data_IF_873741084632
#
_entry.id   IF_873741084632
#
_cell.length_a   1.000
_cell.length_b   1.000
_cell.length_c   1.000
_cell.angle_alpha   90.00
_cell.angle_beta   90.00
_cell.angle_gamma   90.00
#
_symmetry.space_group_name_H-M   'P 1'
#
loop_
_entity.id
_entity.type
_entity.pdbx_description
1 polymer ?
#
# COMPACT_ATOMS: atom_id res chain seq x y z
N UNK A 1 6.85 -21.10 5.97
CA UNK A 1 7.95 -22.31 5.30
C UNK A 1 7.68 -23.61 6.04
N UNK A 2 7.46 -24.01 7.72
CA UNK A 2 7.48 -25.33 8.06
C UNK A 2 6.45 -25.68 7.62
N UNK A 3 5.41 -25.00 7.57
CA UNK A 3 3.86 -26.04 7.23
C UNK A 3 3.98 -26.04 5.69
N UNK A 4 4.78 -25.67 4.82
CA UNK A 4 4.71 -25.78 3.03
C UNK A 4 3.36 -25.05 2.57
N UNK A 5 3.07 -24.23 3.16
CA UNK A 5 1.86 -23.32 2.50
C UNK A 5 2.51 -22.52 1.57
N UNK A 6 1.96 -22.30 0.64
CA UNK A 6 2.82 -21.60 -0.61
C UNK A 6 1.54 -19.91 -0.22
N UNK A 7 0.28 -20.47 -0.45
CA UNK A 7 -0.58 -18.85 -0.87
C UNK A 7 -1.08 -18.61 0.56
N UNK A 8 -0.21 -17.59 0.59
CA UNK A 8 -0.68 -17.01 1.87
C UNK A 8 -0.58 -15.60 1.86
N UNK A 9 -1.59 -15.06 2.84
CA UNK A 9 -2.07 -13.63 2.52
C UNK A 9 -2.01 -13.35 4.37
N UNK A 10 -1.58 -12.36 5.11
CA UNK A 10 -1.46 -11.83 6.33
C UNK A 10 -1.13 -10.24 6.19
N UNK A 11 -1.64 -10.01 7.49
CA UNK A 11 -0.72 -8.93 7.61
C UNK A 11 -0.48 -8.44 9.32
N UNK A 12 0.27 -7.64 9.44
CA UNK A 12 0.76 -7.64 11.24
C UNK A 12 0.62 -5.64 11.47
N UNK A 13 0.33 -5.77 12.90
CA UNK A 13 0.27 -4.46 13.41
C UNK A 13 0.81 -4.42 14.46
N UNK A 14 2.14 -2.78 14.38
CA UNK A 14 2.92 -2.81 15.08
C UNK A 14 3.50 -2.13 15.28
N UNK A 15 4.39 -1.33 16.16
CA UNK A 15 5.58 -0.35 16.30
C UNK A 15 6.94 -0.38 16.03
N UNK A 16 7.72 0.37 15.06
CA UNK A 16 9.02 0.55 15.10
C UNK A 16 9.52 1.26 16.07
N UNK A 17 10.56 1.31 16.55
CA UNK A 17 11.33 1.96 17.22
C UNK A 17 12.58 2.95 17.09
N UNK A 18 12.99 3.52 16.93
CA UNK A 18 13.78 4.20 16.53
C UNK A 18 14.94 5.42 17.22
N UNK A 19 16.06 5.49 17.06
CA UNK A 19 17.15 5.92 18.19
C UNK A 19 17.52 6.86 17.38
N UNK A 20 17.54 8.06 18.22
CA UNK A 20 18.30 10.00 17.16
C UNK A 20 18.88 9.96 18.76
N UNK A 21 20.56 9.49 17.88
CA UNK A 21 21.58 9.94 18.95
C UNK A 21 21.62 11.17 19.20
N UNK A 22 21.70 12.15 18.15
CA UNK A 22 21.90 13.82 18.13
C UNK A 22 20.54 14.27 19.52
N UNK A 23 19.42 13.63 19.58
CA UNK A 23 18.48 13.94 20.48
C UNK A 23 18.69 13.58 21.90
N UNK A 24 19.68 12.58 22.15
CA UNK A 24 20.32 12.12 23.40
C UNK A 24 20.35 13.07 24.37
N UNK A 25 19.48 12.90 25.48
CA UNK A 25 19.86 13.82 26.51
C UNK A 25 19.75 13.32 28.52
N UNK A 26 21.23 13.64 28.90
CA UNK A 26 21.20 12.58 30.07
C UNK A 26 20.21 12.52 30.86
N UNK A 27 19.44 13.83 31.35
CA UNK A 27 18.36 14.17 31.91
C UNK A 27 17.15 13.43 31.73
N UNK A 28 16.92 12.94 30.27
CA UNK A 28 15.71 12.70 29.33
C UNK A 28 16.50 11.52 28.61
N UNK A 29 16.95 10.85 28.60
CA UNK A 29 17.18 9.44 27.85
C UNK A 29 15.69 9.58 27.00
N UNK A 30 14.73 9.33 27.18
CA UNK A 30 13.62 8.87 26.62
C UNK A 30 13.85 9.85 25.30
N UNK A 31 13.77 11.21 24.69
CA UNK A 31 13.68 11.96 23.94
C UNK A 31 14.64 11.29 22.84
N UNK A 32 15.73 10.52 22.71
CA UNK A 32 16.27 10.25 21.86
C UNK A 32 15.60 9.05 21.27
N UNK A 33 14.27 8.60 21.54
CA UNK A 33 13.42 7.52 20.89
C UNK A 33 12.76 7.81 20.65
N UNK A 34 11.43 7.26 19.38
CA UNK A 34 10.50 7.94 18.94
C UNK A 34 9.95 6.11 18.48
N UNK A 35 8.80 5.98 18.80
CA UNK A 35 7.81 5.13 18.02
C UNK A 35 7.09 5.28 17.16
N UNK A 36 6.76 4.49 15.68
CA UNK A 36 5.84 4.76 14.67
C UNK A 36 5.03 3.69 14.64
N UNK A 37 3.52 3.97 14.50
CA UNK A 37 2.66 2.79 13.80
C UNK A 37 3.02 2.33 12.70
N UNK A 38 2.58 1.09 12.30
CA UNK A 38 2.62 0.63 11.01
C UNK A 38 1.65 -0.39 11.00
N UNK A 39 1.34 -0.90 9.76
CA UNK A 39 0.90 -1.93 8.83
C UNK A 39 0.89 -2.60 8.28
N UNK A 40 1.64 -4.00 8.76
CA UNK A 40 2.14 -4.36 7.22
C UNK A 40 1.37 -5.92 6.64
N UNK A 41 1.51 -5.53 5.25
CA UNK A 41 0.63 -6.79 4.53
C UNK A 41 1.33 -7.35 3.28
N UNK A 42 1.13 -8.52 3.56
CA UNK A 42 1.68 -9.28 2.68
C UNK A 42 0.89 -10.56 1.79
N UNK A 43 1.15 -10.70 0.44
CA UNK A 43 0.08 -11.34 -0.27
C UNK A 43 1.18 -12.55 -1.10
N UNK A 44 1.11 -13.88 -1.35
CA UNK A 44 1.82 -14.78 -2.25
C UNK A 44 1.11 -15.46 -2.52
N UNK A 45 1.83 -15.98 -3.66
CA UNK A 45 1.23 -17.57 -4.26
C UNK A 45 0.11 -17.13 -5.05
N UNK A 46 -1.05 -18.32 -5.09
CA UNK A 46 -2.12 -18.34 -5.85
C UNK A 46 -3.27 -17.43 -4.99
N UNK A 47 -3.99 -16.30 -5.75
CA UNK A 47 -5.13 -15.32 -5.39
C UNK A 47 -6.57 -16.84 -5.38
N UNK A 48 -6.39 -17.41 -6.12
CA UNK A 48 -7.88 -18.29 -6.38
C UNK A 48 -6.92 -20.01 -7.12
N UNK A 49 -7.56 -21.09 -5.95
CA UNK A 49 -6.93 -22.28 -6.51
C UNK A 49 -7.58 -22.75 -7.44
N UNK A 50 -7.12 -23.51 -8.49
CA UNK A 50 -7.77 -24.14 -9.73
C UNK A 50 -9.30 -25.07 -9.22
N UNK A 51 -9.99 -24.72 -9.80
CA UNK A 51 -11.36 -26.20 -9.56
C UNK A 51 -12.18 -26.00 -11.11
N UNK A 52 -12.90 -26.69 -10.91
CA UNK A 52 -13.52 -27.79 -12.05
C UNK A 52 -14.70 -25.65 -12.88
N UNK A 53 -14.47 -25.07 -12.29
CA UNK A 53 -15.33 -23.82 -12.70
C UNK A 53 -14.41 -22.64 -13.14
N UNK A 54 -13.11 -22.80 -12.43
CA UNK A 54 -11.80 -21.86 -12.27
C UNK A 54 -10.52 -22.31 -12.53
N UNK A 55 -9.52 -21.69 -13.31
CA UNK A 55 -8.12 -22.06 -13.17
C UNK A 55 -7.67 -21.17 -12.51
N UNK A 56 -6.32 -22.21 -12.22
CA UNK A 56 -5.46 -21.14 -11.35
C UNK A 56 -5.31 -19.51 -11.36
N UNK A 57 -5.39 -18.88 -10.36
CA UNK A 57 -4.68 -17.38 -10.65
C UNK A 57 -3.87 -17.12 -9.56
N UNK A 58 -2.82 -15.81 -10.12
CA UNK A 58 -1.64 -16.11 -9.75
C UNK A 58 -2.45 -14.68 -8.71
N UNK A 59 -1.01 -14.19 -7.57
CA UNK A 59 -1.85 -12.68 -7.10
C UNK A 59 -0.62 -12.18 -7.51
N UNK A 60 -1.55 -10.42 -7.59
CA UNK A 60 -0.60 -9.83 -8.28
C UNK A 60 0.04 -8.75 -7.61
N UNK A 61 0.41 -7.44 -8.19
CA UNK A 61 0.46 -6.31 -6.92
C UNK A 61 -0.93 -5.27 -6.71
N UNK A 62 -1.59 -5.70 -8.16
CA UNK A 62 -3.49 -5.22 -8.25
C UNK A 62 -4.11 -5.39 -7.15
N UNK A 63 -3.90 -6.97 -6.73
CA UNK A 63 -4.90 -7.35 -5.04
C UNK A 63 -4.09 -6.29 -4.70
N UNK A 64 -3.21 -6.44 -4.13
CA UNK A 64 -2.48 -5.67 -3.00
C UNK A 64 -2.94 -4.35 -2.92
N UNK A 65 -2.60 -3.69 -4.12
CA UNK A 65 -3.06 -2.09 -4.57
C UNK A 65 -4.77 -2.16 -3.99
N UNK A 66 -5.67 -2.86 -4.40
CA UNK A 66 -7.27 -3.04 -3.88
C UNK A 66 -7.20 -2.69 -2.38
N UNK A 67 -6.43 -3.63 -1.77
CA UNK A 67 -6.33 -3.91 -0.35
C UNK A 67 -6.17 -2.91 0.55
N UNK A 68 -4.63 -1.88 -0.38
CA UNK A 68 -4.58 -0.77 0.04
C UNK A 68 -5.34 0.37 -0.03
N UNK A 69 -5.89 0.74 -1.28
CA UNK A 69 -7.10 1.74 -1.82
C UNK A 69 -8.37 1.12 -1.10
N UNK A 70 -8.71 0.15 -0.64
CA UNK A 70 -9.82 0.01 0.25
C UNK A 70 -9.42 0.41 1.91
N UNK A 71 -8.41 0.34 2.58
CA UNK A 71 -7.78 0.71 3.85
C UNK A 71 -8.07 2.32 3.42
N UNK A 72 -7.31 2.96 2.81
CA UNK A 72 -7.34 4.55 2.59
C UNK A 72 -9.14 5.14 2.38
N UNK A 73 -9.51 4.13 1.67
CA UNK A 73 -10.99 4.57 1.53
C UNK A 73 -11.82 4.63 2.92
N UNK A 74 -11.36 3.46 3.61
CA UNK A 74 -12.54 3.16 4.84
C UNK A 74 -11.92 3.87 5.83
N UNK A 75 -11.03 4.27 5.89
CA UNK A 75 -10.40 5.40 7.04
C UNK A 75 -11.04 6.99 6.58
N UNK A 76 -11.47 6.89 5.54
CA UNK A 76 -11.62 8.00 4.83
C UNK A 76 -10.82 9.10 4.60
N UNK A 77 -9.85 8.72 3.73
CA UNK A 77 -8.80 9.23 3.36
C UNK A 77 -9.38 9.91 1.86
N UNK A 78 -9.42 11.36 1.41
CA UNK A 78 -9.83 11.55 0.07
C UNK A 78 -9.21 11.53 -0.77
N UNK A 79 -9.77 10.73 -1.97
CA UNK A 79 -8.28 10.13 -3.51
C UNK A 79 -7.96 11.63 -3.54
N UNK A 80 -8.52 12.48 -4.14
CA UNK A 80 -8.10 13.84 -4.24
C UNK A 80 -6.52 14.56 -3.37
N UNK A 81 -6.54 13.85 -2.28
CA UNK A 81 -5.63 14.65 -1.62
C UNK A 81 -4.26 13.22 -1.37
N UNK A 82 -4.47 12.32 -2.34
CA UNK A 82 -3.03 11.18 -2.05
C UNK A 82 -2.93 11.43 -3.58
N UNK A 83 -1.50 11.82 -3.67
CA UNK A 83 -0.03 11.36 -4.80
C UNK A 83 0.05 10.26 -4.85
N UNK A 84 0.32 9.00 -5.93
CA UNK A 84 0.71 7.71 -6.46
C UNK A 84 2.11 8.67 -7.21
N UNK A 85 3.41 7.81 -6.17
CA UNK A 85 4.74 8.00 -6.83
C UNK A 85 5.57 6.86 -6.72
N UNK A 86 6.95 6.98 -7.87
CA UNK A 86 7.39 6.24 -7.39
C UNK A 86 8.22 5.47 -6.43
N UNK A 87 8.64 4.83 -5.60
CA UNK A 87 9.13 4.32 -4.50
C UNK A 87 10.77 3.99 -4.85
N UNK A 88 11.43 4.73 -4.64
CA UNK A 88 13.10 4.24 -4.29
C UNK A 88 13.46 3.43 -2.91
N UNK A 89 12.74 3.17 -2.43
CA UNK A 89 12.76 2.04 -1.58
C UNK A 89 13.88 0.46 -2.00
N UNK A 90 14.77 0.23 -1.64
CA UNK A 90 15.48 -0.55 -1.73
C UNK A 90 15.53 -1.98 -1.42
N UNK A 91 13.75 -2.30 -0.39
CA UNK A 91 13.39 -3.21 -0.34
C UNK A 91 12.64 -3.59 -1.59
N UNK A 92 12.14 -3.10 -2.29
CA UNK A 92 11.21 -3.16 -3.81
C UNK A 92 12.23 -3.20 -4.68
N UNK A 93 11.77 -4.37 -5.83
CA UNK A 93 12.21 -4.60 -7.37
C UNK A 93 12.00 -3.24 -8.20
N UNK A 94 10.29 -3.40 -7.58
CA UNK A 94 9.57 -2.71 -8.19
C UNK A 94 8.53 -1.92 -7.24
N UNK A 95 8.71 -0.74 -6.72
CA UNK A 95 7.61 -0.07 -5.64
C UNK A 95 6.93 1.54 -6.17
N UNK A 96 5.85 1.54 -5.64
CA UNK A 96 4.98 2.79 -5.69
C UNK A 96 4.85 3.03 -4.03
N UNK A 97 4.82 4.86 -3.98
CA UNK A 97 4.22 5.28 -2.65
C UNK A 97 3.24 6.22 -2.60
N UNK A 98 1.99 6.00 -1.69
CA UNK A 98 0.87 6.58 -1.67
C UNK A 98 1.74 7.97 -0.65
N UNK A 99 1.21 9.29 -1.25
CA UNK A 99 1.98 10.34 -0.35
C UNK A 99 0.61 11.52 -0.27
N UNK A 100 0.95 12.08 0.94
CA UNK A 100 -0.23 13.51 0.93
C UNK A 100 0.59 14.28 0.23
N UNK A 101 -0.10 15.32 -0.34
CA UNK A 101 -0.16 16.38 -1.24
C UNK A 101 1.17 17.37 -0.53
N UNK A 102 1.24 17.32 0.65
CA UNK A 102 2.66 17.96 1.08
C UNK A 102 3.39 16.63 1.55
N UNK A 103 4.07 15.80 0.54
CA UNK A 103 4.96 14.88 0.45
C UNK A 103 5.13 13.94 1.72
N UNK A 104 4.10 13.86 2.19
CA UNK A 104 4.28 13.17 3.25
C UNK A 104 3.81 11.56 2.95
N UNK A 105 4.43 10.21 3.38
CA UNK A 105 4.31 9.58 2.65
C UNK A 105 3.13 8.42 3.78
N UNK A 106 2.08 7.64 2.68
CA UNK A 106 1.47 6.81 4.04
C UNK A 106 1.14 5.64 3.43
N UNK A 107 1.70 5.42 2.43
CA UNK A 107 1.77 3.70 2.26
C UNK A 107 2.86 3.88 1.28
N UNK A 108 3.91 2.62 1.02
CA UNK A 108 4.82 2.17 0.37
C UNK A 108 4.42 0.78 0.10
N UNK A 109 3.92 0.24 -1.38
CA UNK A 109 3.80 -1.06 -1.95
C UNK A 109 4.76 -1.48 -2.60
N UNK A 110 5.14 -2.56 -2.81
CA UNK A 110 5.62 -3.17 -3.80
C UNK A 110 6.09 -4.77 -4.13
N UNK A 111 6.70 -5.38 -5.49
CA UNK A 111 7.33 -5.90 -5.25
C UNK A 111 8.59 -6.58 -4.68
N UNK A 112 8.89 -7.29 -3.25
CA UNK A 112 9.94 -7.47 -2.70
C UNK A 112 11.14 -7.74 -3.86
N UNK A 113 12.14 -7.00 -3.21
CA UNK A 113 13.63 -7.42 -4.18
C UNK A 113 14.27 -8.54 -4.16
N UNK A 114 14.64 -8.96 -5.34
CA UNK A 114 15.32 -10.31 -5.46
C UNK A 114 16.32 -10.65 -3.86
N UNK A 115 17.13 -9.47 -3.32
CA UNK A 115 18.44 -9.86 -2.40
C UNK A 115 17.82 -10.18 -0.87
N UNK A 116 16.11 -9.66 -0.71
CA UNK A 116 15.84 -9.78 0.28
C UNK A 116 15.08 -11.53 0.32
N UNK A 117 14.29 -11.53 -1.05
CA UNK A 117 13.68 -13.09 -0.95
C UNK A 117 14.56 -14.31 -1.10
N UNK A 118 15.87 -13.84 -1.40
CA UNK A 118 17.13 -14.92 -1.17
C UNK A 118 17.47 -14.92 0.17
N UNK A 119 17.33 -13.78 0.85
CA UNK A 119 17.93 -13.89 2.26
C UNK A 119 16.68 -14.92 3.20
N UNK A 120 15.70 -14.61 2.73
CA UNK A 120 14.79 -15.21 3.54
C UNK A 120 14.13 -16.60 2.50
N UNK A 121 14.74 -17.35 1.86
CA UNK A 121 14.91 -18.19 0.83
C UNK A 121 13.83 -18.66 0.39
N UNK A 122 12.91 -17.35 -0.36
CA UNK A 122 12.29 -17.33 -0.74
C UNK A 122 12.01 -17.43 -2.48
N UNK A 123 11.62 -18.08 -3.02
CA UNK A 123 11.58 -18.55 -4.52
C UNK A 123 10.49 -17.57 -5.03
N UNK A 124 9.01 -17.56 -4.32
CA UNK A 124 7.91 -16.98 -5.08
C UNK A 124 7.83 -15.61 -5.09
N UNK A 125 7.15 -15.15 -5.60
CA UNK A 125 6.71 -13.18 -5.36
C UNK A 125 5.90 -13.20 -4.47
N UNK A 126 6.32 -11.78 -3.90
CA UNK A 126 6.42 -11.47 -2.53
C UNK A 126 5.54 -10.08 -2.73
N UNK A 127 4.55 -9.89 -2.44
CA UNK A 127 3.95 -8.65 -2.61
C UNK A 127 3.27 -7.79 -1.19
N UNK A 128 4.47 -6.45 -0.56
CA UNK A 128 4.41 -6.14 0.34
C UNK A 128 4.00 -4.65 0.38
N UNK A 129 3.41 -4.35 1.60
CA UNK A 129 2.99 -2.84 1.25
C UNK A 129 3.08 -2.72 2.79
N UNK A 130 3.84 -1.62 3.35
CA UNK A 130 3.98 -0.88 4.88
C UNK A 130 3.08 0.77 5.00
N UNK A 131 1.97 0.26 5.33
CA UNK A 131 1.56 1.39 6.24
C UNK A 131 1.59 1.85 6.80
N UNK A 132 2.42 3.82 6.93
CA UNK A 132 2.50 4.51 8.27
C UNK A 132 0.65 5.27 8.60
N UNK A 133 1.04 4.41 9.68
CA UNK A 133 -0.35 4.50 10.49
C UNK A 133 -0.61 5.86 11.26
N UNK A 134 0.72 6.39 11.73
CA UNK A 134 0.85 7.66 12.69
C UNK A 134 0.50 8.68 11.45
N UNK A 135 0.98 8.77 10.18
CA UNK A 135 0.80 9.68 9.34
C UNK A 135 -0.37 9.93 8.44
N UNK A 136 -0.86 8.53 8.24
CA UNK A 136 -2.58 8.52 7.75
C UNK A 136 -3.51 8.83 9.11
N UNK A 137 -2.97 8.56 10.55
CA UNK A 137 -4.11 8.87 10.82
C UNK A 137 -4.22 10.54 11.39
N UNK A 138 -3.28 11.26 11.13
CA UNK A 138 -2.91 12.87 11.12
C UNK A 138 -3.01 13.16 10.04
N UNK A 139 -3.18 12.60 8.58
CA UNK A 139 -3.77 13.36 7.46
C UNK A 139 -4.89 13.08 7.31
N UNK A 140 -6.14 12.13 8.11
CA UNK A 140 -7.57 12.21 7.76
C UNK A 140 -8.11 13.15 9.18
N UNK A 141 -7.34 13.59 10.05
CA UNK A 141 -7.83 14.43 11.35
C UNK A 141 -8.72 15.86 10.93
N UNK A 142 -8.99 16.00 9.87
CA UNK A 142 -9.34 16.80 9.33
C UNK A 142 -10.24 16.80 8.75
N UNK A 143 -10.35 15.84 8.54
CA UNK A 143 -11.70 14.96 7.19
C UNK A 143 -13.13 15.16 7.97
N UNK A 144 -13.83 15.31 7.41
CA UNK A 144 -15.07 15.85 7.80
C UNK A 144 -15.58 14.92 7.34
N UNK A 145 -16.68 13.62 7.51
CA UNK A 145 -17.74 12.96 6.96
C UNK A 145 -19.25 13.41 7.20
N UNK A 146 -19.50 13.95 5.70
CA UNK A 146 -20.76 14.79 5.51
C UNK A 146 -21.46 13.68 4.70
N UNK A 147 -23.11 13.24 5.50
CA UNK A 147 -23.85 12.32 4.55
C UNK A 147 -24.56 13.26 3.40
N UNK A 148 -24.32 12.67 2.16
CA UNK A 148 -24.82 13.68 1.16
C UNK A 148 -26.27 11.82 0.79
N UNK A 149 -27.00 12.55 0.46
CA UNK A 149 -27.93 11.71 -0.15
C UNK A 149 -27.79 11.08 -1.76
N UNK A 150 -28.48 9.77 -1.34
CA UNK A 150 -28.36 8.99 -2.96
C UNK A 150 -28.85 9.54 -3.96
N UNK A 151 -28.16 10.22 -5.39
CA UNK A 151 -28.61 10.77 -6.59
C UNK A 151 -30.41 9.74 -6.44
N UNK A 152 -31.42 10.78 -6.94
CA UNK A 152 -32.25 9.95 -7.45
C UNK A 152 -32.58 9.81 -8.96
N UNK A 153 -31.57 9.92 -9.11
CA UNK A 153 -31.79 9.62 -11.25
C UNK A 153 -30.44 9.03 -11.05
N UNK A 154 -30.62 7.72 -12.35
CA UNK A 154 -29.75 6.86 -12.77
C UNK A 154 -28.75 7.45 -13.37
N UNK A 155 -27.29 6.94 -12.61
CA UNK A 155 -26.34 7.01 -13.39
C UNK A 155 -26.05 6.44 -14.97
N UNK A 156 -25.67 7.13 -16.32
CA UNK A 156 -25.54 7.36 -17.26
C UNK A 156 -24.02 6.62 -17.38
N UNK A 157 -23.85 5.51 -18.19
CA UNK A 157 -22.12 4.93 -18.23
C UNK A 157 -21.98 5.11 -20.01
N UNK A 158 -20.83 5.80 -19.85
CA UNK A 158 -20.42 6.29 -21.23
C UNK A 158 -18.30 6.01 -21.21
N UNK A 159 -19.01 5.10 -22.68
CA UNK A 159 -17.14 4.32 -22.84
C UNK A 159 -16.25 5.47 -23.72
N UNK A 160 -15.06 5.19 -23.66
CA UNK A 160 -14.77 6.68 -24.48
C UNK A 160 -13.39 5.45 -24.80
N UNK A 161 -13.40 5.34 -26.03
CA UNK A 161 -12.06 4.73 -26.40
C UNK A 161 -11.06 5.86 -27.07
N UNK A 162 -9.83 5.53 -26.72
CA UNK A 162 -8.65 6.63 -27.21
C UNK A 162 -7.31 5.71 -27.67
N UNK A 163 -7.07 6.12 -28.75
CA UNK A 163 -5.90 5.78 -29.58
C UNK A 163 -4.83 6.51 -29.13
N UNK A 164 -3.97 6.00 -28.29
CA UNK A 164 -2.99 6.89 -27.73
C UNK A 164 -0.99 6.19 -28.04
N UNK A 165 -0.51 6.65 -28.04
CA UNK A 165 1.06 6.34 -28.22
C UNK A 165 1.35 5.33 -27.31
N UNK A 166 2.45 3.77 -27.56
CA UNK A 166 2.96 2.78 -26.35
C UNK A 166 3.55 3.78 -25.51
N UNK A 167 4.22 5.27 -25.62
CA UNK A 167 4.79 5.73 -24.98
C UNK A 167 3.76 6.74 -23.83
N UNK A 168 2.60 6.64 -23.85
CA UNK A 168 1.72 7.47 -23.37
C UNK A 168 1.56 6.22 -21.79
N UNK A 169 1.32 7.01 -20.55
CA UNK A 169 1.61 6.20 -19.37
C UNK A 169 -0.19 6.58 -18.87
N UNK A 170 -0.62 5.97 -18.07
CA UNK A 170 -1.81 5.70 -17.92
C UNK A 170 -2.32 6.58 -16.94
N UNK A 171 -1.70 7.59 -16.05
CA UNK A 171 -1.62 8.59 -15.41
C UNK A 171 -1.33 9.94 -16.05
N UNK A 172 -0.53 9.90 -17.43
CA UNK A 172 -1.14 11.17 -18.14
C UNK A 172 -2.30 11.21 -19.09
N UNK A 173 -3.08 10.20 -18.94
CA UNK A 173 -4.43 9.89 -19.80
C UNK A 173 -5.23 10.46 -17.88
N UNK A 174 -5.16 9.99 -17.23
CA UNK A 174 -6.04 10.19 -15.88
C UNK A 174 -6.51 11.56 -15.35
N UNK A 175 -7.45 12.10 -16.12
CA UNK A 175 -7.48 14.02 -15.90
C UNK A 175 -8.46 13.94 -14.31
#
# INVERSE_FOLDING_TARGET
INHKSQNLKFFEVGNTYLYNKEKWDAENPIKAYSQEGHISLFITGKRVEGNWAHADEQSSIYELKAVVENILRRVGMPQNNVVLKHSDNNIFSKGVQYETRAGKVLVEMGILSLKLKKAFDIEQDVFYADVHWDNLMKAIKKVNLTYTDISKYPSVSRDLALLVDKSVEFEQIEM
#
